data_IF_286373294437
#
_entry.id   IF_286373294437
#
_cell.length_a   1.000
_cell.length_b   1.000
_cell.length_c   1.000
_cell.angle_alpha   90.00
_cell.angle_beta   90.00
_cell.angle_gamma   90.00
#
_symmetry.space_group_name_H-M   'P 1'
#
loop_
_entity.id
_entity.type
_entity.pdbx_description
1 polymer ?
#
# COMPACT_ATOMS: atom_id res chain seq x y z
N UNK A 1 13.60 11.81 7.70
CA UNK A 1 14.37 10.62 6.85
C UNK A 1 13.42 10.38 5.48
N UNK A 2 13.97 11.01 4.40
CA UNK A 2 13.43 10.99 3.10
C UNK A 2 13.10 9.67 2.36
N UNK A 3 12.26 8.97 2.64
CA UNK A 3 11.85 7.78 1.63
C UNK A 3 11.64 8.20 0.53
N UNK A 4 12.56 8.00 -0.84
CA UNK A 4 12.33 8.81 -2.06
C UNK A 4 11.49 7.27 -2.46
N UNK A 5 10.58 6.61 -2.47
CA UNK A 5 10.57 5.67 -3.73
C UNK A 5 10.46 6.00 -5.44
N UNK A 6 11.45 6.26 -5.80
CA UNK A 6 11.46 6.05 -7.06
C UNK A 6 12.10 4.40 -7.47
N UNK A 7 11.01 3.67 -7.89
CA UNK A 7 10.86 2.32 -8.22
C UNK A 7 11.00 2.59 -9.84
N UNK A 8 12.12 2.98 -9.96
CA UNK A 8 12.70 2.22 -11.53
C UNK A 8 11.69 2.10 -12.79
N UNK A 9 12.35 2.05 -13.62
CA UNK A 9 11.65 2.12 -15.06
C UNK A 9 11.31 0.93 -15.56
N UNK A 10 11.33 -0.51 -15.14
CA UNK A 10 11.36 -1.61 -15.69
C UNK A 10 10.72 -2.72 -15.19
N UNK A 11 9.36 -2.38 -14.26
CA UNK A 11 8.14 -2.65 -13.67
C UNK A 11 7.26 -2.29 -14.04
N UNK A 12 6.12 -2.63 -14.15
CA UNK A 12 4.77 -2.47 -14.03
C UNK A 12 4.58 -1.92 -12.23
N UNK A 13 4.13 -1.13 -12.09
CA UNK A 13 4.02 -0.57 -10.48
C UNK A 13 2.48 0.00 -10.62
N UNK A 14 1.55 0.07 -9.20
CA UNK A 14 0.09 -0.13 -9.22
C UNK A 14 0.27 1.81 -9.97
N UNK A 15 0.59 2.49 -9.67
CA UNK A 15 0.92 4.03 -10.32
C UNK A 15 0.82 4.04 -11.62
N UNK A 16 1.73 3.14 -12.39
CA UNK A 16 1.57 3.01 -13.98
C UNK A 16 0.39 2.64 -14.59
N UNK A 17 0.05 1.35 -13.79
CA UNK A 17 -1.27 0.63 -13.91
C UNK A 17 -2.68 1.87 -14.26
N UNK A 18 -2.67 2.49 -12.99
CA UNK A 18 -3.43 3.38 -12.62
C UNK A 18 -3.25 4.48 -13.85
N UNK A 19 -2.06 5.63 -14.00
CA UNK A 19 -1.79 6.32 -15.29
C UNK A 19 -2.31 5.37 -16.61
N UNK A 20 -2.03 4.58 -16.94
CA UNK A 20 -2.50 3.63 -18.11
C UNK A 20 -3.80 3.90 -18.67
N UNK A 21 -4.72 3.50 -17.57
CA UNK A 21 -6.17 3.20 -17.50
C UNK A 21 -6.26 4.48 -18.02
N UNK A 22 -6.21 5.51 -16.84
CA UNK A 22 -7.05 7.01 -17.05
C UNK A 22 -6.42 7.16 -18.42
N UNK A 23 -5.00 7.02 -19.13
CA UNK A 23 -5.03 7.55 -20.22
C UNK A 23 -6.04 6.86 -21.06
N UNK A 24 -5.99 5.23 -21.48
CA UNK A 24 -7.74 4.75 -22.40
C UNK A 24 -8.66 5.33 -22.12
N UNK A 25 -9.11 5.75 -21.22
CA UNK A 25 -10.47 6.91 -20.88
C UNK A 25 -10.04 8.11 -20.94
N UNK A 26 -9.64 8.52 -21.45
CA UNK A 26 -9.63 10.16 -21.57
C UNK A 26 -8.59 9.82 -22.84
N UNK A 27 -8.33 9.34 -23.91
CA UNK A 27 -9.07 9.02 -25.06
C UNK A 27 -10.15 9.14 -25.56
N UNK A 28 -11.11 8.08 -25.08
CA UNK A 28 -12.37 7.70 -25.33
C UNK A 28 -13.11 9.22 -24.69
N UNK A 29 -13.73 10.27 -25.21
CA UNK A 29 -14.79 11.15 -24.60
C UNK A 29 -16.15 10.33 -23.90
N UNK A 30 -16.35 9.63 -24.71
CA UNK A 30 -17.80 9.08 -23.83
C UNK A 30 -17.94 7.81 -22.55
N UNK A 31 -15.96 7.91 -22.58
CA UNK A 31 -16.00 7.01 -20.73
C UNK A 31 -15.99 8.11 -20.00
N UNK A 32 -16.66 7.09 -18.80
CA UNK A 32 -16.72 8.13 -17.87
C UNK A 32 -15.81 7.48 -16.47
N UNK A 33 -14.70 8.76 -16.00
CA UNK A 33 -13.47 8.19 -15.20
C UNK A 33 -14.57 8.47 -13.83
N UNK A 34 -13.86 7.34 -13.10
CA UNK A 34 -14.89 7.21 -11.72
C UNK A 34 -16.18 6.17 -12.00
N UNK A 35 -16.87 6.13 -12.56
CA UNK A 35 -17.41 5.48 -13.30
C UNK A 35 -17.22 3.34 -12.64
N UNK A 36 -18.47 2.35 -12.13
CA UNK A 36 -17.87 1.04 -12.13
C UNK A 36 -16.80 0.77 -12.88
N UNK A 37 -17.10 0.52 -14.46
CA UNK A 37 -16.51 -0.01 -15.30
C UNK A 37 -14.57 0.51 -15.30
N UNK A 38 -14.69 1.66 -15.19
CA UNK A 38 -13.33 2.59 -14.69
C UNK A 38 -12.80 1.84 -13.56
N UNK A 39 -13.43 1.73 -12.29
CA UNK A 39 -12.95 1.04 -11.15
C UNK A 39 -12.56 -0.10 -11.24
N UNK A 40 -13.13 -0.97 -12.04
CA UNK A 40 -13.34 -2.58 -12.23
C UNK A 40 -11.96 -2.54 -13.23
N UNK A 41 -11.42 -1.75 -14.10
CA UNK A 41 -10.55 -1.67 -15.10
C UNK A 41 -9.12 -1.44 -14.24
N UNK A 42 -9.70 -0.48 -13.38
CA UNK A 42 -7.99 0.19 -12.56
C UNK A 42 -7.71 -1.12 -11.41
N UNK A 43 -8.87 -2.31 -10.98
CA UNK A 43 -8.91 -3.29 -9.95
C UNK A 43 -8.00 -3.91 -10.60
N UNK A 44 -8.22 -4.57 -11.88
CA UNK A 44 -7.69 -5.72 -12.64
C UNK A 44 -6.32 -5.34 -13.31
N UNK A 45 -6.44 -4.18 -13.35
CA UNK A 45 -4.39 -3.50 -13.77
C UNK A 45 -4.24 -3.83 -12.69
N UNK A 46 -4.16 -3.07 -11.46
CA UNK A 46 -3.88 -3.37 -10.02
C UNK A 46 -3.14 -4.60 -9.55
N UNK A 47 -4.37 -5.81 -10.09
CA UNK A 47 -4.25 -6.96 -9.08
C UNK A 47 -3.44 -7.63 -9.85
N UNK A 48 -2.50 -7.44 -11.62
CA UNK A 48 -1.77 -7.93 -12.87
C UNK A 48 -0.56 -7.90 -12.10
N UNK A 49 -0.62 -6.43 -11.12
CA UNK A 49 0.34 -5.47 -10.61
C UNK A 49 0.95 -6.77 -9.50
N UNK A 50 2.45 -6.91 -9.60
CA UNK A 50 2.92 -7.77 -8.00
C UNK A 50 2.53 -5.88 -7.01
N UNK A 51 1.63 -5.94 -6.32
CA UNK A 51 1.54 -4.82 -5.09
C UNK A 51 2.41 -4.77 -4.74
N UNK A 52 3.11 -3.86 -4.01
CA UNK A 52 4.67 -3.77 -2.74
C UNK A 52 3.87 -4.76 -1.28
N UNK A 53 3.94 -6.01 -2.04
CA UNK A 53 4.24 -6.87 -0.53
C UNK A 53 5.60 -6.39 -0.12
N UNK A 54 5.23 -5.97 1.36
CA UNK A 54 6.46 -5.52 2.03
C UNK A 54 7.06 -7.24 2.36
N UNK A 55 7.12 -8.38 1.37
CA UNK A 55 7.57 -9.60 1.66
C UNK A 55 8.47 -9.95 1.22
N UNK A 56 9.16 -9.33 0.46
CA UNK A 56 10.90 -9.11 -0.03
C UNK A 56 11.88 -9.37 1.13
N UNK A 57 13.06 -10.30 0.71
CA UNK A 57 13.87 -10.59 1.94
C UNK A 57 14.99 -9.20 2.24
N UNK A 58 14.94 -8.38 1.50
CA UNK A 58 15.61 -6.70 1.66
C UNK A 58 14.88 -6.00 2.72
N UNK A 59 13.30 -6.13 2.50
CA UNK A 59 12.49 -5.20 3.17
C UNK A 59 12.24 -5.88 4.69
N UNK A 60 12.69 -6.70 5.27
CA UNK A 60 12.71 -7.70 6.32
C UNK A 60 13.80 -7.21 7.30
N UNK A 61 15.37 -6.90 6.69
CA UNK A 61 16.23 -6.12 6.88
C UNK A 61 16.39 -4.85 7.42
N UNK A 62 15.11 -4.41 7.12
CA UNK A 62 15.44 -2.34 7.30
C UNK A 62 13.90 -2.25 8.22
N UNK A 63 13.58 -3.12 8.77
CA UNK A 63 12.41 -3.36 9.93
C UNK A 63 10.96 -3.13 9.36
N UNK A 64 10.83 -2.62 7.80
CA UNK A 64 9.70 -2.38 6.89
C UNK A 64 8.62 -3.51 7.04
N UNK A 65 9.34 -4.60 6.73
CA UNK A 65 8.61 -5.83 6.87
C UNK A 65 8.07 -6.48 8.40
N UNK A 66 8.83 -5.70 8.87
CA UNK A 66 8.16 -6.61 10.91
C UNK A 66 7.34 -5.47 10.90
N UNK A 67 6.67 -4.51 10.39
CA UNK A 67 5.93 -3.40 10.68
C UNK A 67 4.57 -3.66 9.67
N UNK A 68 4.37 -4.05 9.09
CA UNK A 68 3.34 -4.33 8.15
C UNK A 68 3.18 -5.96 8.01
N UNK A 69 2.43 -5.91 9.51
CA UNK A 69 2.43 -7.64 9.07
C UNK A 69 0.45 -8.17 8.79
N UNK A 70 -0.14 -7.04 9.25
CA UNK A 70 -1.69 -6.79 8.19
C UNK A 70 -2.29 -5.98 8.13
N UNK A 71 -1.90 -4.99 7.03
CA UNK A 71 -2.54 -3.86 5.93
C UNK A 71 -3.77 -4.32 6.65
N UNK A 72 -4.42 -3.57 7.55
CA UNK A 72 -5.90 -3.61 8.10
C UNK A 72 -6.65 -2.89 7.26
N UNK A 73 -5.85 -1.85 6.64
CA UNK A 73 -6.94 -0.75 5.88
C UNK A 73 -5.80 0.07 4.58
N UNK A 74 -6.02 -0.37 3.16
CA UNK A 74 -5.83 0.08 2.66
C UNK A 74 -6.88 1.05 1.32
N UNK A 75 -6.34 2.13 1.16
CA UNK A 75 -7.40 2.86 0.25
C UNK A 75 -6.49 3.52 -0.56
N UNK A 76 -6.96 3.57 -2.45
CA UNK A 76 -6.09 4.34 -3.30
C UNK A 76 -7.16 5.12 -3.77
N UNK A 77 -7.41 6.69 -3.30
CA UNK A 77 -7.97 7.46 -3.88
C UNK A 77 -7.32 8.66 -5.03
N UNK A 78 -8.20 8.73 -5.91
CA UNK A 78 -8.21 9.69 -7.42
C UNK A 78 -8.94 10.40 -6.93
N UNK A 79 -7.82 11.89 -6.70
CA UNK A 79 -8.42 13.22 -5.67
C UNK A 79 -8.27 14.55 -7.23
N UNK A 80 -8.66 15.50 -7.42
CA UNK A 80 -8.57 16.90 -8.09
C UNK A 80 -8.46 16.20 -9.30
N UNK A 81 -9.16 15.02 -9.92
CA UNK A 81 -9.17 15.11 -11.42
C UNK A 81 -9.35 16.03 -12.18
N UNK A 82 -8.55 16.44 -13.36
CA UNK A 82 -8.65 17.24 -14.40
C UNK A 82 -8.53 16.97 -15.39
N UNK A 83 -9.81 17.32 -16.02
CA UNK A 83 -8.95 16.48 -17.76
C UNK A 83 -9.82 18.28 -18.70
N UNK A 84 -8.56 18.05 -19.53
CA UNK A 84 -8.65 19.35 -20.34
C UNK A 84 -8.21 18.77 -22.16
N UNK A 85 -8.26 19.66 -22.89
CA UNK A 85 -8.06 19.08 -24.29
C UNK A 85 -6.83 18.78 -24.86
N UNK A 86 -5.69 19.26 -24.08
CA UNK A 86 -4.27 18.73 -24.28
C UNK A 86 -3.60 18.14 -23.45
N UNK A 87 -4.47 16.92 -22.64
CA UNK A 87 -4.23 15.98 -21.49
C UNK A 87 -5.16 16.49 -20.58
N UNK A 88 -4.67 15.37 -19.26
CA UNK A 88 -4.92 15.41 -18.27
C UNK A 88 -4.25 15.23 -16.66
N UNK A 89 -4.40 15.85 -15.50
CA UNK A 89 -3.77 15.02 -14.32
C UNK A 89 -4.75 15.10 -13.33
N UNK A 90 -4.13 14.33 -12.42
CA UNK A 90 -4.91 13.83 -10.97
C UNK A 90 -3.74 13.83 -10.07
N UNK A 91 -3.91 13.85 -8.82
CA UNK A 91 -3.53 13.06 -7.30
C UNK A 91 -3.88 12.38 -7.25
N UNK A 92 -2.64 11.13 -6.41
CA UNK A 92 -3.36 9.80 -6.16
C UNK A 92 -2.78 10.04 -5.00
N UNK A 93 -3.70 9.37 -4.08
CA UNK A 93 -3.63 9.24 -2.36
C UNK A 93 -3.76 7.73 -2.00
N UNK A 94 -2.44 7.41 -1.68
CA UNK A 94 -2.75 6.12 -1.12
C UNK A 94 -2.49 6.62 0.49
N UNK A 95 -3.23 5.72 0.83
CA UNK A 95 -3.93 5.57 2.81
C UNK A 95 -3.79 4.30 2.83
N UNK A 96 -2.65 3.96 4.11
CA UNK A 96 -2.75 2.45 4.70
C UNK A 96 -3.11 2.58 6.09
N UNK A 97 -3.24 1.67 6.45
CA UNK A 97 -3.01 1.29 8.04
C UNK A 97 -2.69 0.25 8.55
N UNK A 98 -1.85 0.04 9.38
CA UNK A 98 -1.32 -1.46 9.78
C UNK A 98 -1.95 -1.54 11.49
N UNK A 99 -2.23 -2.57 11.82
CA UNK A 99 -2.24 -2.79 13.43
C UNK A 99 -1.15 -3.74 13.47
N UNK A 100 0.00 -3.40 13.91
CA UNK A 100 0.92 -4.51 14.75
C UNK A 100 0.60 -4.90 16.18
N UNK A 101 -0.28 -5.89 15.42
CA UNK A 101 -0.65 -6.85 16.92
C UNK A 101 -0.03 -8.13 16.52
N UNK A 102 0.57 -8.79 17.79
CA UNK A 102 1.02 -10.72 17.72
C UNK A 102 -0.02 -11.67 18.38
N UNK A 103 -0.52 -12.43 17.49
CA UNK A 103 -0.95 -13.69 17.70
C UNK A 103 -0.30 -14.61 18.30
N UNK A 104 -0.86 -15.45 18.97
CA UNK A 104 -0.26 -17.21 19.27
C UNK A 104 0.49 -17.90 18.29
N UNK A 105 -0.59 -17.98 16.91
CA UNK A 105 0.11 -18.34 15.88
C UNK A 105 1.53 -17.55 15.37
N UNK A 106 1.26 -16.54 15.40
CA UNK A 106 2.66 -15.73 14.69
C UNK A 106 3.81 -15.87 15.45
N UNK A 107 3.53 -16.04 16.59
CA UNK A 107 5.26 -16.50 17.29
C UNK A 107 6.03 -18.06 17.59
N UNK A 108 5.13 -18.95 16.45
CA UNK A 108 5.26 -19.95 16.19
C UNK A 108 6.18 -20.23 15.02
N UNK A 109 5.95 -19.09 14.01
CA UNK A 109 6.42 -18.89 12.76
C UNK A 109 8.21 -18.58 12.58
N UNK A 110 9.24 -18.74 11.86
CA UNK A 110 10.76 -18.79 12.17
C UNK A 110 10.96 -17.12 12.62
N UNK A 111 10.15 -16.97 11.93
CA UNK A 111 10.80 -14.75 11.49
C UNK A 111 10.68 -14.32 12.86
N UNK A 112 10.28 -14.24 13.43
CA UNK A 112 9.04 -13.93 14.84
C UNK A 112 10.00 -14.49 16.03
N UNK A 113 10.33 -15.93 15.74
CA UNK A 113 11.14 -16.71 16.62
C UNK A 113 12.80 -16.21 16.66
N UNK A 114 13.02 -15.84 15.66
CA UNK A 114 14.49 -15.47 15.58
C UNK A 114 14.99 -13.86 16.24
N UNK A 115 14.09 -13.09 16.27
CA UNK A 115 14.23 -11.58 16.78
C UNK A 115 13.66 -11.55 18.38
N UNK A 116 14.47 -11.63 18.65
CA UNK A 116 13.89 -11.21 20.91
C UNK A 116 12.99 -10.64 21.02
N UNK A 117 13.03 -9.16 20.18
CA UNK A 117 12.14 -8.41 19.93
C UNK A 117 10.30 -8.34 20.38
N UNK A 118 10.21 -9.29 19.13
CA UNK A 118 8.57 -9.68 18.74
C UNK A 118 8.23 -11.02 20.20
N UNK A 119 9.05 -11.48 20.50
CA UNK A 119 8.87 -12.04 21.54
C UNK A 119 8.53 -11.37 23.05
N UNK A 120 9.46 -10.38 23.56
CA UNK A 120 9.31 -9.08 24.28
C UNK A 120 7.86 -9.08 24.42
N UNK A 121 7.22 -8.15 22.40
CA UNK A 121 6.46 -7.13 22.33
C UNK A 121 4.59 -7.97 22.52
N UNK A 122 5.22 -9.62 22.40
CA UNK A 122 3.94 -10.81 22.06
C UNK A 122 3.53 -10.96 24.26
N UNK A 123 4.31 -10.69 25.02
CA UNK A 123 4.42 -10.83 26.16
C UNK A 123 3.60 -9.62 26.92
N UNK A 124 4.33 -8.61 26.28
CA UNK A 124 3.59 -7.04 26.91
C UNK A 124 2.40 -7.16 26.45
N UNK A 125 2.23 -7.48 25.19
CA UNK A 125 0.46 -7.10 24.50
C UNK A 125 -0.16 -8.26 25.32
N UNK A 126 0.15 -9.75 25.54
CA UNK A 126 -0.90 -10.84 26.16
C UNK A 126 -0.87 -10.84 27.80
N UNK A 127 0.27 -10.74 28.10
CA UNK A 127 0.04 -10.56 29.29
C UNK A 127 -0.43 -9.68 30.58
N UNK A 128 -1.75 -10.11 31.07
CA UNK A 128 -2.72 -9.73 31.79
C UNK A 128 -2.70 -8.55 32.79
N UNK A 129 -1.24 -8.05 33.03
CA UNK A 129 -0.42 -7.00 33.99
C UNK A 129 -0.36 -6.07 33.21
N UNK A 130 0.11 -6.26 31.83
CA UNK A 130 0.62 -5.10 30.87
C UNK A 130 -0.31 -4.86 29.85
N UNK A 131 -1.46 -5.62 29.52
CA UNK A 131 -2.48 -5.58 28.40
C UNK A 131 -2.06 -4.19 27.17
N UNK A 132 -0.16 -4.44 26.63
CA UNK A 132 -0.27 -3.15 25.60
C UNK A 132 -0.98 -3.20 24.60
N UNK A 133 -1.37 -2.63 23.94
CA UNK A 133 -2.71 -2.34 22.71
C UNK A 133 -1.46 -2.42 21.23
N UNK A 134 -1.80 -3.02 20.39
CA UNK A 134 -0.91 -3.05 19.13
C UNK A 134 -1.04 -1.41 18.79
N UNK A 135 0.36 -1.42 18.53
CA UNK A 135 0.80 0.07 17.77
C UNK A 135 0.52 0.04 16.27
N UNK A 136 -0.30 1.47 15.62
CA UNK A 136 -1.14 1.69 14.83
C UNK A 136 -0.11 2.52 13.63
N UNK A 137 0.03 2.38 12.63
CA UNK A 137 0.74 2.63 11.95
C UNK A 137 0.04 3.72 10.46
N UNK A 138 -0.15 4.58 10.69
CA UNK A 138 -0.75 5.34 9.16
C UNK A 138 0.14 5.92 8.07
N UNK A 139 -0.08 5.14 6.98
CA UNK A 139 0.45 5.81 5.87
C UNK A 139 -0.15 6.12 5.40
N UNK A 140 0.42 7.65 4.66
CA UNK A 140 -0.39 8.66 3.84
C UNK A 140 0.73 9.06 2.97
N UNK A 141 0.74 9.06 1.77
CA UNK A 141 1.40 9.21 0.65
C UNK A 141 0.45 9.84 -0.61
N UNK A 142 0.62 11.00 -1.33
CA UNK A 142 0.21 11.79 -2.43
C UNK A 142 0.99 12.30 -3.52
N UNK A 143 0.87 11.84 -4.60
CA UNK A 143 1.48 11.80 -5.71
C UNK A 143 0.63 12.25 -7.15
N UNK A 144 0.88 13.74 -7.40
CA UNK A 144 0.54 13.88 -8.70
C UNK A 144 1.22 13.51 -10.02
N UNK A 145 0.19 13.12 -10.62
CA UNK A 145 0.22 12.24 -12.07
C UNK A 145 -0.64 13.03 -13.03
N UNK A 146 0.01 12.93 -14.23
CA UNK A 146 -0.03 13.70 -15.47
C UNK A 146 0.22 12.36 -17.03
N UNK A 147 -0.64 13.09 -18.03
CA UNK A 147 -0.68 12.39 -19.45
C UNK A 147 -1.52 12.89 -20.55
#
# INVERSE_FOLDING_TARGET
MHVLLIGIITRKTALGAIRSVINNYWQNRYQQIGGSDFIYEVQRQISEVRLPKFDDFEDQFNGMGITVHDIFFQRIILYNFVRSRIGWSAEIVFEAQDYFGLDREDITKTLFRSFRFFRIWFVLQRYNAFKFKPFMTKFHARIKISG
#
